data_IF_111078284569
#
_entry.id   IF_111078284569
#
_cell.length_a   1.000
_cell.length_b   1.000
_cell.length_c   1.000
_cell.angle_alpha   90.00
_cell.angle_beta   90.00
_cell.angle_gamma   90.00
#
_symmetry.space_group_name_H-M   'P 1'
#
loop_
_entity.id
_entity.type
_entity.pdbx_description
1 polymer ?
#
# COMPACT_ATOMS: atom_id res chain seq x y z
N UNK A 1 -25.18 5.41 4.24
CA UNK A 1 -24.46 4.65 4.81
C UNK A 1 -22.93 5.03 4.30
N UNK A 2 -21.97 5.47 5.26
CA UNK A 2 -20.71 6.10 5.39
C UNK A 2 -19.49 5.08 4.94
N UNK A 3 -18.69 5.47 4.05
CA UNK A 3 -17.43 4.65 3.29
C UNK A 3 -16.11 4.13 4.38
N UNK A 4 -16.57 4.97 5.78
CA UNK A 4 -15.71 4.69 6.84
C UNK A 4 -16.12 3.41 7.65
N UNK A 5 -16.84 3.19 7.78
CA UNK A 5 -17.50 2.11 8.54
C UNK A 5 -17.61 0.86 8.18
N UNK A 6 -16.72 0.27 6.72
CA UNK A 6 -16.31 -0.53 6.11
C UNK A 6 -15.10 -0.68 6.00
N UNK A 7 -13.72 0.11 6.14
CA UNK A 7 -12.46 0.00 6.21
C UNK A 7 -12.57 0.08 7.84
N UNK A 8 -11.34 -0.79 8.32
CA UNK A 8 -11.09 -0.77 10.00
C UNK A 8 -10.52 0.75 9.99
N UNK A 9 -10.59 1.87 9.49
CA UNK A 9 -9.98 2.99 9.21
C UNK A 9 -10.20 3.85 10.24
N UNK A 10 -9.70 4.61 11.11
CA UNK A 10 -10.48 5.56 11.78
C UNK A 10 -9.86 7.11 11.11
N UNK A 11 -11.24 7.59 10.67
CA UNK A 11 -11.23 8.80 9.85
C UNK A 11 -12.31 10.00 10.04
N UNK A 12 -11.34 11.16 10.41
CA UNK A 12 -12.34 12.34 10.78
C UNK A 12 -12.63 13.11 9.38
N UNK A 13 -13.72 13.47 9.51
CA UNK A 13 -14.53 14.48 8.66
C UNK A 13 -14.39 15.66 9.58
N UNK A 14 -13.65 16.78 8.63
CA UNK A 14 -13.31 18.11 9.23
C UNK A 14 -14.07 19.16 8.01
N UNK A 15 -14.18 20.24 9.31
CA UNK A 15 -14.54 21.59 8.74
C UNK A 15 -13.88 22.20 7.88
N UNK A 16 -13.93 24.02 7.47
CA UNK A 16 -12.58 24.15 6.77
C UNK A 16 -11.79 25.30 7.43
N UNK A 17 -12.29 25.07 8.59
CA UNK A 17 -11.27 26.32 9.64
C UNK A 17 -10.56 25.67 10.21
N UNK A 18 -10.75 23.84 10.68
CA UNK A 18 -10.39 23.06 11.56
C UNK A 18 -9.27 22.32 9.57
N UNK A 19 -9.14 22.55 8.42
CA UNK A 19 -8.43 22.38 7.61
C UNK A 19 -7.38 23.52 7.43
N UNK A 20 -7.79 24.39 7.51
CA UNK A 20 -6.88 26.07 7.43
C UNK A 20 -6.13 26.03 8.61
N UNK A 21 -6.52 25.69 9.86
CA UNK A 21 -5.65 25.08 11.16
C UNK A 21 -4.25 24.81 10.63
N UNK A 22 -4.83 23.28 10.63
CA UNK A 22 -3.70 22.16 10.38
C UNK A 22 -2.90 22.23 9.21
N UNK A 23 -3.35 23.05 8.00
CA UNK A 23 -2.71 23.21 6.79
C UNK A 23 -2.91 24.73 6.54
N UNK A 24 -1.76 26.00 7.18
CA UNK A 24 -2.29 27.15 6.88
C UNK A 24 -2.35 27.91 5.62
N UNK A 25 -1.30 26.78 4.51
CA UNK A 25 -1.12 27.61 3.16
C UNK A 25 -2.32 26.39 2.09
N UNK A 26 -3.37 25.94 2.50
CA UNK A 26 -4.31 25.98 1.92
C UNK A 26 -5.10 26.87 1.46
N UNK A 27 -5.78 27.37 0.56
CA UNK A 27 -6.69 27.85 0.13
C UNK A 27 -8.09 26.76 0.68
N UNK A 28 -9.11 27.67 1.18
CA UNK A 28 -10.01 26.99 2.00
C UNK A 28 -11.37 27.29 1.20
N UNK A 29 -11.65 28.41 0.38
CA UNK A 29 -12.83 29.28 -0.03
C UNK A 29 -14.27 28.53 -0.44
N UNK A 30 -13.63 27.62 -1.43
CA UNK A 30 -14.71 26.43 -1.77
C UNK A 30 -14.82 25.17 -1.38
N UNK A 31 -13.84 25.06 -0.05
CA UNK A 31 -13.57 23.58 0.61
C UNK A 31 -15.17 23.44 1.61
N UNK A 32 -16.21 22.44 1.43
CA UNK A 32 -17.34 21.79 2.21
C UNK A 32 -16.64 21.36 2.70
N UNK A 33 -15.76 20.17 2.94
CA UNK A 33 -15.35 19.60 3.87
C UNK A 33 -14.12 18.78 3.73
N UNK A 34 -13.32 18.41 5.15
CA UNK A 34 -12.25 17.50 4.63
C UNK A 34 -12.20 16.39 5.09
N UNK A 35 -11.36 15.15 4.78
CA UNK A 35 -11.73 13.71 5.38
C UNK A 35 -9.84 13.97 5.54
N UNK A 36 -9.96 13.26 6.74
CA UNK A 36 -8.48 13.51 7.49
C UNK A 36 -8.26 11.93 8.48
N UNK A 37 -7.10 11.41 7.86
CA UNK A 37 -6.90 10.05 8.39
C UNK A 37 -5.39 10.41 8.94
N UNK A 38 -5.09 10.15 10.44
CA UNK A 38 -3.62 10.23 11.17
C UNK A 38 -3.18 9.84 11.05
N UNK A 39 -3.40 7.98 10.74
CA UNK A 39 -2.13 7.57 10.22
C UNK A 39 -1.45 7.45 8.46
N UNK A 40 -2.66 8.33 7.89
CA UNK A 40 -2.42 8.19 6.90
C UNK A 40 -0.94 9.04 6.75
N UNK A 41 0.18 9.05 5.36
CA UNK A 41 1.90 9.22 5.26
C UNK A 41 2.44 8.54 4.35
N UNK A 42 3.24 9.22 3.40
CA UNK A 42 4.04 9.20 2.66
C UNK A 42 4.91 7.43 2.78
N UNK A 43 4.99 6.88 1.77
CA UNK A 43 6.00 5.84 1.45
C UNK A 43 6.71 5.68 0.06
N UNK A 44 8.12 6.26 0.28
CA UNK A 44 8.69 5.92 -0.42
C UNK A 44 8.60 4.27 -1.25
N UNK A 45 8.62 4.39 -2.35
CA UNK A 45 7.93 3.14 -2.81
C UNK A 45 9.23 2.43 -3.35
N UNK A 46 10.42 2.85 -3.84
CA UNK A 46 11.84 2.59 -3.93
C UNK A 46 12.53 2.65 -2.83
N UNK A 47 12.63 3.05 -1.93
CA UNK A 47 13.46 2.35 -0.43
C UNK A 47 12.46 1.12 0.28
N UNK A 48 11.63 1.08 0.16
CA UNK A 48 10.43 -0.10 0.68
C UNK A 48 10.66 -1.51 0.09
N UNK A 49 10.61 -1.05 -1.52
CA UNK A 49 11.70 -2.36 -2.11
C UNK A 49 13.00 -2.74 -2.13
N UNK A 50 13.88 -1.85 -2.15
CA UNK A 50 15.18 -1.93 -1.52
C UNK A 50 15.49 -2.55 -0.26
N UNK A 51 14.56 -2.14 1.04
CA UNK A 51 14.77 -2.65 1.93
C UNK A 51 13.81 -4.21 2.53
N UNK A 52 13.09 -4.85 1.52
CA UNK A 52 12.29 -5.75 1.65
C UNK A 52 13.30 -6.89 0.33
N UNK A 53 13.87 -5.94 -0.31
CA UNK A 53 15.09 -6.88 -1.30
C UNK A 53 16.20 -7.37 -0.61
N UNK A 54 16.41 -6.49 0.43
CA UNK A 54 18.09 -6.52 1.26
C UNK A 54 17.24 -7.77 2.51
N UNK A 55 16.50 -7.72 2.99
CA UNK A 55 15.53 -8.80 4.24
C UNK A 55 15.54 -10.71 3.26
N UNK A 56 14.77 -10.21 2.51
CA UNK A 56 14.96 -10.91 1.11
C UNK A 56 16.14 -12.33 0.93
N UNK A 57 17.44 -11.37 0.26
CA UNK A 57 18.31 -11.26 0.39
C UNK A 57 19.02 -12.54 1.75
N UNK A 58 18.75 -11.57 2.68
CA UNK A 58 19.11 -12.12 4.29
C UNK A 58 18.52 -13.13 4.92
N UNK A 59 17.42 -13.69 3.75
CA UNK A 59 16.91 -14.65 4.61
C UNK A 59 16.68 -15.73 3.53
N UNK A 60 17.97 -15.90 2.69
CA UNK A 60 18.24 -16.57 1.30
C UNK A 60 17.60 -16.81 0.47
N UNK A 61 16.72 -15.91 0.44
CA UNK A 61 16.32 -15.55 -1.33
C UNK A 61 17.60 -14.97 -2.26
N UNK A 62 16.95 -15.90 -3.62
CA UNK A 62 17.75 -15.15 -5.23
C UNK A 62 17.14 -14.32 -5.78
N UNK A 63 17.67 -13.14 -5.49
CA UNK A 63 16.58 -11.82 -6.99
C UNK A 63 17.54 -11.96 -7.87
N UNK A 64 16.89 -12.20 -8.89
CA UNK A 64 17.47 -11.94 -10.79
C UNK A 64 17.17 -10.27 -10.55
N UNK A 65 18.11 -9.76 -11.09
CA UNK A 65 17.83 -8.24 -11.78
C UNK A 65 17.97 -8.74 -13.52
N UNK A 66 16.73 -7.65 -13.91
CA UNK A 66 16.93 -7.86 -15.12
C UNK A 66 16.90 -9.15 -15.93
N UNK A 67 16.16 -10.46 -15.42
CA UNK A 67 15.66 -11.13 -15.92
C UNK A 67 14.77 -11.33 -16.86
N UNK A 68 15.20 -11.64 -18.41
CA UNK A 68 14.33 -11.95 -19.49
C UNK A 68 13.75 -13.47 -19.15
N UNK A 69 12.18 -13.22 -19.00
CA UNK A 69 11.59 -14.76 -18.60
C UNK A 69 11.06 -14.82 -20.61
N UNK A 70 11.58 -16.42 -20.74
CA UNK A 70 11.49 -17.05 -22.23
C UNK A 70 10.07 -17.95 -22.36
N UNK A 71 9.47 -18.44 -21.34
CA UNK A 71 8.76 -18.92 -20.87
C UNK A 71 8.28 -19.85 -19.64
N UNK A 72 7.00 -20.68 -18.97
CA UNK A 72 6.88 -20.91 -18.04
C UNK A 72 6.41 -23.03 -18.54
N UNK A 73 6.72 -23.48 -17.41
CA UNK A 73 6.31 -24.95 -17.09
C UNK A 73 5.61 -25.24 -16.28
N UNK A 74 4.33 -26.06 -16.80
CA UNK A 74 3.77 -26.53 -15.35
C UNK A 74 3.84 -27.49 -15.14
N UNK A 75 3.98 -27.75 -13.99
CA UNK A 75 4.62 -29.35 -13.65
C UNK A 75 2.89 -29.89 -13.57
N UNK A 76 2.48 -31.48 -14.00
CA UNK A 76 1.06 -32.10 -13.72
C UNK A 76 1.62 -33.14 -13.18
N UNK A 77 1.25 -32.52 -11.62
CA UNK A 77 1.50 -33.95 -10.66
C UNK A 77 0.70 -35.04 -11.06
N UNK A 78 1.08 -35.91 -11.27
CA UNK A 78 0.47 -37.50 -11.96
C UNK A 78 -0.15 -38.09 -10.58
N UNK A 79 -1.91 -38.41 -10.82
CA UNK A 79 -2.18 -38.94 -9.58
C UNK A 79 -2.02 -40.44 -9.30
N UNK A 80 -1.05 -40.25 -7.65
CA UNK A 80 -0.46 -41.08 -7.05
C UNK A 80 -1.82 -42.04 -7.19
N UNK A 81 -0.65 -43.35 -7.47
CA UNK A 81 -1.01 -45.05 -7.93
C UNK A 81 -2.37 -45.36 -6.69
N UNK A 82 -3.25 -45.31 -6.55
CA UNK A 82 -4.60 -46.29 -5.47
C UNK A 82 -3.75 -47.52 -5.31
N UNK A 83 -3.49 -47.52 -4.50
CA UNK A 83 -2.52 -49.23 -3.61
C UNK A 83 -4.36 -49.86 -3.23
#
# INVERSE_FOLDING_TARGET
>A
MSVAKRSKLDIDLLDSAEIKRRNPHLNIDDVLAGLWDGRDGDIDPAQLCQALAARARRAGASILRTPRLAGFCAAVDTPMGKS
#
